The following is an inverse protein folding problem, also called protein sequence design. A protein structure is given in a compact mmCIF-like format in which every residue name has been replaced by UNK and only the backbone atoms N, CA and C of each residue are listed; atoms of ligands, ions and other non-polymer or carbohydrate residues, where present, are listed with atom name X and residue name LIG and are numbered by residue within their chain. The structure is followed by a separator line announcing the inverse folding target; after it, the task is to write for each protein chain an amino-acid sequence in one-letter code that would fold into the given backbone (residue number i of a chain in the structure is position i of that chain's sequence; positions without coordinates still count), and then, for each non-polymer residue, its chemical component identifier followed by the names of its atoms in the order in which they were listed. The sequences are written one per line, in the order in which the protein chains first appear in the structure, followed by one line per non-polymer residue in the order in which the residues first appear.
data_IF_417033713269
#
_entry.id   IF_417033713269
#
_cell.length_a   1.000
_cell.length_b   1.000
_cell.length_c   1.000
_cell.angle_alpha   90.00
_cell.angle_beta   90.00
_cell.angle_gamma   90.00
#
_symmetry.space_group_name_H-M   'P 1'
#
loop_
_entity.id
_entity.type
_entity.pdbx_description
1 polymer ?
#
# COMPACT_ATOMS: atom_id res chain seq x y z
N UNK A 1 21.19 62.30 -19.73
CA UNK A 1 21.46 61.29 -18.51
C UNK A 1 19.98 60.32 -18.24
N UNK A 2 18.91 60.60 -18.13
CA UNK A 2 17.90 59.93 -17.70
C UNK A 2 17.75 58.50 -18.70
N UNK A 3 18.17 58.95 -19.74
CA UNK A 3 17.79 57.60 -20.75
C UNK A 3 19.61 56.45 -20.81
N UNK A 4 20.01 56.75 -20.17
CA UNK A 4 21.56 55.67 -19.87
C UNK A 4 21.05 55.21 -18.67
N UNK A 5 20.43 55.93 -17.57
CA UNK A 5 19.75 55.45 -16.24
C UNK A 5 18.74 54.19 -16.43
N UNK A 6 17.91 54.76 -17.29
CA UNK A 6 16.46 53.67 -17.49
C UNK A 6 16.77 52.08 -18.56
N UNK A 7 18.17 52.56 -19.43
CA UNK A 7 18.53 51.05 -19.84
C UNK A 7 18.89 50.52 -19.19
N UNK A 8 19.94 51.02 -17.89
CA UNK A 8 20.72 49.86 -17.33
C UNK A 8 19.75 49.34 -16.23
N UNK A 9 19.07 50.47 -15.53
CA UNK A 9 17.94 49.33 -14.67
C UNK A 9 17.61 48.53 -15.60
N UNK A 10 16.47 48.54 -16.70
CA UNK A 10 15.94 47.43 -18.20
C UNK A 10 17.23 46.13 -18.06
N UNK A 11 18.14 46.38 -18.01
CA UNK A 11 19.12 45.43 -18.09
C UNK A 11 19.58 44.53 -16.77
N UNK A 12 19.69 45.23 -15.93
CA UNK A 12 19.74 44.80 -14.07
C UNK A 12 18.45 43.97 -14.04
N UNK A 13 17.13 43.98 -14.48
CA UNK A 13 16.03 43.36 -14.34
C UNK A 13 15.78 42.29 -15.04
N UNK A 14 16.40 42.43 -15.93
CA UNK A 14 16.58 40.90 -17.11
C UNK A 14 17.48 40.02 -17.08
N UNK A 15 18.72 40.73 -16.28
CA UNK A 15 19.56 39.81 -15.45
C UNK A 15 19.16 39.25 -14.27
N UNK A 16 18.39 39.86 -13.56
CA UNK A 16 17.42 39.32 -12.37
C UNK A 16 16.61 38.43 -12.42
N UNK A 17 15.28 38.46 -13.96
CA UNK A 17 14.69 37.54 -14.31
C UNK A 17 15.60 36.36 -15.40
N UNK A 18 16.72 36.62 -15.56
CA UNK A 18 17.24 35.56 -16.28
C UNK A 18 18.01 34.73 -15.19
N UNK A 19 18.14 35.04 -13.68
CA UNK A 19 18.74 34.35 -12.75
C UNK A 19 17.51 33.20 -11.77
N UNK A 20 16.38 33.73 -11.98
CA UNK A 20 14.98 33.24 -12.12
C UNK A 20 14.59 32.27 -12.83
N UNK A 21 15.36 31.67 -13.94
CA UNK A 21 15.14 30.39 -14.70
C UNK A 21 15.50 29.25 -13.46
N UNK A 22 14.49 29.24 -12.55
CA UNK A 22 14.67 27.97 -11.82
C UNK A 22 15.01 27.09 -12.32
N UNK A 23 15.82 26.32 -11.97
CA UNK A 23 16.25 25.19 -12.31
C UNK A 23 15.32 24.19 -12.40
N UNK A 24 14.81 23.65 -13.71
CA UNK A 24 14.36 22.59 -13.72
C UNK A 24 15.87 21.38 -14.05
N UNK A 25 16.57 21.70 -12.97
CA UNK A 25 17.60 20.63 -12.30
C UNK A 25 16.43 19.35 -13.10
N UNK A 26 16.91 18.24 -14.04
CA UNK A 26 16.26 17.21 -14.32
C UNK A 26 16.84 16.57 -13.37
N UNK A 27 16.62 16.04 -12.22
CA UNK A 27 16.56 15.03 -11.36
C UNK A 27 17.10 13.81 -11.80
N UNK A 28 18.04 13.51 -11.47
CA UNK A 28 19.04 12.20 -11.47
C UNK A 28 18.28 10.83 -11.77
N UNK A 29 17.87 10.07 -13.26
CA UNK A 29 16.84 8.81 -13.08
C UNK A 29 17.78 7.88 -12.02
N UNK A 30 16.45 7.67 -11.13
CA UNK A 30 16.78 6.32 -9.61
C UNK A 30 16.25 5.09 -10.68
N UNK A 31 17.11 4.18 -10.52
CA UNK A 31 17.01 2.63 -11.17
C UNK A 31 17.07 1.68 -10.35
N UNK A 32 17.42 1.98 -9.34
CA UNK A 32 18.24 1.24 -8.20
C UNK A 32 18.07 2.03 -7.28
N UNK A 33 17.77 0.56 -5.59
CA UNK A 33 17.76 0.88 -4.73
C UNK A 33 19.30 1.77 -4.03
N UNK A 34 20.35 1.32 -4.45
CA UNK A 34 21.46 2.04 -3.77
C UNK A 34 21.55 3.43 -4.18
N UNK A 35 20.99 4.08 -5.51
CA UNK A 35 20.85 5.20 -5.62
C UNK A 35 19.73 6.12 -4.79
N UNK A 36 19.06 5.62 -3.77
CA UNK A 36 18.59 6.24 -2.82
C UNK A 36 19.04 7.10 -1.52
N UNK A 37 20.16 7.02 -1.52
CA UNK A 37 20.85 7.65 -0.36
C UNK A 37 21.18 8.93 -0.51
N UNK A 38 20.49 9.82 0.30
CA UNK A 38 21.05 11.17 0.56
C UNK A 38 19.95 11.77 -0.34
N UNK A 39 18.92 11.06 -1.23
CA UNK A 39 17.56 11.68 -1.67
C UNK A 39 16.70 12.29 -1.04
N UNK A 40 15.92 13.04 -1.74
CA UNK A 40 14.78 13.55 -0.68
C UNK A 40 13.42 12.58 -1.19
N UNK A 41 12.81 12.44 -0.26
CA UNK A 41 11.60 11.67 -0.48
C UNK A 41 10.15 12.75 -0.41
N UNK A 42 9.11 12.36 -0.75
CA UNK A 42 7.82 13.08 -0.94
C UNK A 42 7.09 11.28 0.27
N UNK A 43 6.43 12.27 0.77
CA UNK A 43 6.05 11.34 2.24
C UNK A 43 4.40 12.24 2.83
N UNK A 44 3.60 10.88 2.65
CA UNK A 44 2.05 11.30 3.25
C UNK A 44 2.07 11.71 5.20
N UNK A 45 2.03 13.14 5.01
CA UNK A 45 2.27 13.89 6.88
C UNK A 45 1.36 13.06 7.72
N UNK A 46 1.80 12.74 8.51
CA UNK A 46 1.18 11.97 9.97
C UNK A 46 1.76 10.55 9.69
N UNK A 47 1.90 10.28 8.69
CA UNK A 47 2.89 8.52 8.79
C UNK A 47 4.18 8.30 9.43
N UNK A 48 4.61 7.21 9.77
CA UNK A 48 6.15 7.11 10.10
C UNK A 48 6.98 6.68 8.89
N UNK A 49 6.49 6.88 7.67
CA UNK A 49 7.13 6.56 6.95
C UNK A 49 8.65 7.27 6.64
N UNK A 50 8.88 8.61 6.90
CA UNK A 50 10.11 9.00 7.22
C UNK A 50 10.61 9.03 7.95
N UNK A 51 10.36 8.52 9.61
CA UNK A 51 11.31 7.51 10.49
C UNK A 51 11.68 6.04 10.40
N UNK A 52 11.26 5.77 8.83
CA UNK A 52 11.32 4.22 8.97
C UNK A 52 12.45 4.38 7.48
N UNK A 53 12.29 5.43 6.75
CA UNK A 53 13.08 5.79 5.78
C UNK A 53 14.76 6.62 6.13
N UNK A 54 14.41 8.02 7.67
CA UNK A 54 15.64 7.89 7.77
C UNK A 54 16.68 6.42 8.89
N UNK A 55 15.56 5.60 9.44
CA UNK A 55 16.49 4.58 9.89
C UNK A 55 17.13 3.39 8.98
N UNK A 56 17.03 3.98 7.15
CA UNK A 56 17.78 3.03 6.48
C UNK A 56 18.73 3.79 5.59
N UNK A 57 17.95 5.08 5.63
CA UNK A 57 18.86 6.33 4.74
C UNK A 57 19.05 7.46 6.03
N UNK A 58 19.98 7.81 6.30
CA UNK A 58 20.10 8.63 7.89
C UNK A 58 19.88 9.83 7.31
N UNK A 59 20.86 10.07 6.10
CA UNK A 59 20.64 11.48 5.20
C UNK A 59 19.66 11.84 4.26
N UNK A 60 18.46 10.93 4.40
CA UNK A 60 17.51 11.22 3.57
C UNK A 60 16.88 13.15 3.76
N UNK A 61 16.59 13.37 2.78
CA UNK A 61 15.58 14.61 2.83
C UNK A 61 14.25 14.63 2.76
N UNK A 62 13.41 15.16 3.33
CA UNK A 62 11.82 14.98 3.29
C UNK A 62 10.93 16.56 2.90
N UNK A 63 9.80 15.80 1.73
CA UNK A 63 8.76 16.81 1.70
C UNK A 63 7.56 16.36 2.38
N UNK A 64 6.84 16.79 2.60
CA UNK A 64 5.22 16.18 3.38
C UNK A 64 4.16 16.57 2.90
N UNK A 65 3.23 15.08 2.04
CA UNK A 65 2.21 15.50 1.28
C UNK A 65 0.61 15.29 2.14
N UNK A 66 -0.15 15.65 1.67
CA UNK A 66 -1.26 15.65 2.24
C UNK A 66 -2.22 13.85 2.08
N UNK A 67 -1.53 13.29 0.78
CA UNK A 67 -2.10 11.94 0.97
C UNK A 67 -0.76 11.39 -0.07
N UNK A 68 -0.70 10.19 -0.13
CA UNK A 68 0.16 9.07 -0.65
C UNK A 68 0.18 9.32 -2.45
N UNK A 69 -1.28 9.76 -2.79
CA UNK A 69 -0.87 9.82 -4.38
C UNK A 69 -0.39 11.11 -4.93
N UNK A 70 -0.51 12.43 -4.20
CA UNK A 70 0.33 13.65 -4.15
C UNK A 70 1.43 13.47 -3.93
N UNK A 71 2.16 12.60 -3.12
CA UNK A 71 3.72 12.15 -2.97
C UNK A 71 4.41 11.60 -3.81
N UNK A 72 3.10 10.55 -4.57
CA UNK A 72 3.96 10.20 -5.96
C UNK A 72 3.87 11.11 -7.24
N UNK A 73 2.56 11.61 -7.44
CA UNK A 73 2.74 12.64 -8.25
C UNK A 73 3.40 14.21 -8.54
N UNK A 74 3.95 14.32 -7.16
CA UNK A 74 5.10 15.06 -6.82
C UNK A 74 6.18 14.43 -7.75
N UNK A 75 7.07 13.21 -7.08
CA UNK A 75 8.06 12.44 -7.85
C UNK A 75 7.65 12.61 -9.46
N UNK A 76 6.34 12.33 -10.11
CA UNK A 76 6.33 12.12 -11.13
C UNK A 76 7.07 13.44 -12.21
N UNK A 77 6.55 14.52 -11.37
CA UNK A 77 6.51 15.84 -11.62
C UNK A 77 7.96 16.22 -11.33
N UNK A 78 9.01 15.48 -10.91
CA UNK A 78 10.34 15.92 -10.51
C UNK A 78 10.59 16.74 -9.22
N UNK A 79 9.42 17.19 -8.41
CA UNK A 79 9.62 17.91 -7.03
C UNK A 79 10.06 16.90 -5.81
N UNK A 80 10.01 15.85 -5.75
CA UNK A 80 11.40 14.87 -5.08
C UNK A 80 11.55 13.54 -5.47
N UNK A 81 13.08 12.89 -5.29
CA UNK A 81 13.40 11.93 -5.84
C UNK A 81 12.71 10.60 -5.98
N UNK A 82 12.31 10.47 -4.78
CA UNK A 82 11.50 9.32 -4.43
C UNK A 82 9.89 9.72 -3.65
N UNK A 83 9.08 8.47 -3.54
CA UNK A 83 8.28 8.67 -2.70
C UNK A 83 8.08 7.40 -1.68
N UNK A 84 7.94 7.62 -0.08
CA UNK A 84 8.17 6.62 0.29
C UNK A 84 7.06 6.37 1.24
N UNK A 85 6.19 4.63 0.87
CA UNK A 85 5.24 4.57 1.72
C UNK A 85 4.77 2.62 1.75
N UNK A 86 3.30 2.71 2.35
CA UNK A 86 2.78 1.17 1.87
C UNK A 86 3.33 0.26 0.40
N UNK A 87 4.49 -0.81 0.04
CA UNK A 87 4.82 -0.90 -1.13
C UNK A 87 2.89 -1.72 -1.92
N UNK A 88 2.29 -2.03 -1.29
CA UNK A 88 1.24 -2.62 -2.30
C UNK A 88 -0.04 -1.22 -2.42
N UNK A 89 0.27 -0.13 -1.92
CA UNK A 89 -0.38 1.42 -2.31
C UNK A 89 0.33 1.57 -3.37
N UNK A 90 1.90 1.88 -2.95
CA UNK A 90 2.31 2.41 -4.56
C UNK A 90 2.43 1.78 -5.86
N UNK A 91 2.26 0.49 -5.62
CA UNK A 91 2.45 -0.55 -6.60
C UNK A 91 0.87 -0.23 -7.56
N UNK A 92 -0.41 -0.04 -6.56
CA UNK A 92 -1.66 0.27 -6.84
C UNK A 92 -1.50 2.09 -7.84
N UNK A 93 -0.84 2.51 -7.26
CA UNK A 93 -0.85 4.11 -7.97
C UNK A 93 -0.02 3.90 -8.89
N UNK A 94 1.15 3.00 -8.94
CA UNK A 94 1.92 3.01 -10.02
C UNK A 94 1.15 2.76 -11.24
N UNK A 95 0.79 1.51 -11.46
CA UNK A 95 -0.43 0.98 -11.97
C UNK A 95 -1.17 1.92 -13.22
N UNK A 96 -1.85 3.05 -12.13
CA UNK A 96 -3.29 3.81 -12.51
C UNK A 96 -2.40 5.07 -13.04
N UNK A 97 -0.37 4.99 -12.99
CA UNK A 97 -0.09 6.93 -12.93
C UNK A 97 0.76 6.20 -14.05
N UNK A 98 0.95 6.20 -15.64
CA UNK A 98 2.33 5.77 -16.16
C UNK A 98 3.15 6.60 -16.12
N UNK A 99 4.60 5.89 -16.28
CA UNK A 99 5.72 6.90 -15.82
C UNK A 99 5.93 7.21 -14.29
N UNK A 100 5.69 5.90 -13.66
CA UNK A 100 5.73 5.66 -11.89
C UNK A 100 6.03 4.61 -12.32
N UNK A 101 7.40 3.92 -11.25
CA UNK A 101 7.44 2.16 -10.70
C UNK A 101 7.98 2.65 -9.36
N UNK A 102 7.48 1.27 -8.78
CA UNK A 102 8.00 1.05 -7.32
C UNK A 102 9.09 -0.51 -7.51
N UNK A 103 10.62 0.62 -6.98
CA UNK A 103 11.55 -0.28 -6.88
C UNK A 103 11.51 -1.78 -5.99
N UNK A 104 11.89 -2.77 -6.66
CA UNK A 104 11.65 -4.14 -5.87
C UNK A 104 12.28 -4.43 -4.67
N UNK A 105 13.52 -3.52 -3.95
CA UNK A 105 13.75 -3.87 -3.03
C UNK A 105 13.15 -2.72 -1.81
N UNK A 106 12.66 -3.21 -0.63
CA UNK A 106 12.12 -2.40 0.46
C UNK A 106 13.11 -1.82 0.93
N UNK A 107 12.26 -0.74 1.73
CA UNK A 107 13.11 0.40 3.06
C UNK A 107 12.67 -0.40 3.98
N UNK A 108 11.46 -1.56 4.33
CA UNK A 108 11.19 -2.18 5.50
C UNK A 108 10.32 -3.07 4.71
N UNK A 109 10.85 -4.19 5.54
CA UNK A 109 9.86 -5.59 5.52
C UNK A 109 9.09 -6.16 6.44
N UNK A 110 7.61 -6.22 5.79
CA UNK A 110 6.39 -6.68 7.00
C UNK A 110 5.72 -7.80 6.26
N UNK A 111 5.10 -8.33 7.00
CA UNK A 111 4.71 -9.45 6.90
C UNK A 111 2.99 -9.33 7.36
N UNK A 112 2.25 -9.54 6.46
CA UNK A 112 0.53 -9.44 6.91
C UNK A 112 -0.04 -10.70 6.72
N UNK A 113 -1.28 -10.68 7.56
CA UNK A 113 -1.49 -11.84 7.96
C UNK A 113 -3.37 -11.86 8.25
N UNK A 114 -3.64 -12.83 8.44
CA UNK A 114 -5.19 -12.67 8.85
C UNK A 114 -5.12 -13.26 10.13
N UNK A 115 -5.63 -12.40 11.65
CA UNK A 115 -5.70 -13.02 12.35
C UNK A 115 -7.57 -13.83 12.68
N UNK A 116 -6.86 -14.58 13.61
CA UNK A 116 -8.11 -15.66 14.52
C UNK A 116 -7.95 -15.39 16.02
N UNK A 117 -9.18 -15.79 17.01
CA UNK A 117 -9.33 -16.09 18.33
C UNK A 117 -7.96 -17.12 18.58
N UNK A 118 -7.21 -16.75 19.61
CA UNK A 118 -6.11 -17.46 19.85
C UNK A 118 -6.71 -19.02 20.34
N UNK A 119 -7.53 -19.45 20.65
CA UNK A 119 -8.22 -20.65 20.71
C UNK A 119 -8.90 -21.19 19.66
N UNK A 120 -8.64 -20.72 18.34
CA UNK A 120 -9.28 -20.78 16.94
C UNK A 120 -8.42 -21.37 15.90
N UNK A 121 -7.54 -22.29 16.54
CA UNK A 121 -6.36 -23.05 16.23
C UNK A 121 -7.00 -23.94 15.06
N UNK A 122 -7.91 -24.20 14.71
CA UNK A 122 -8.62 -25.28 13.61
C UNK A 122 -8.57 -23.91 12.65
N UNK A 123 -9.05 -23.11 12.66
CA UNK A 123 -9.36 -22.04 11.85
C UNK A 123 -8.19 -21.39 11.50
N UNK A 124 -7.25 -21.20 11.99
CA UNK A 124 -6.07 -20.50 11.60
C UNK A 124 -5.30 -22.01 10.56
N UNK A 125 -5.58 -22.73 11.23
CA UNK A 125 -5.14 -23.99 10.40
C UNK A 125 -5.68 -24.31 8.55
N UNK A 126 -6.78 -24.39 8.72
CA UNK A 126 -7.68 -24.12 7.33
C UNK A 126 -7.11 -22.93 6.56
N UNK A 127 -7.14 -21.36 7.04
CA UNK A 127 -6.34 -20.38 6.37
C UNK A 127 -5.03 -20.73 6.05
N UNK A 128 -4.24 -20.98 6.57
CA UNK A 128 -2.91 -21.54 6.70
C UNK A 128 -2.87 -22.52 5.08
N UNK A 129 -3.75 -23.67 5.35
CA UNK A 129 -3.81 -24.37 3.98
C UNK A 129 -4.07 -24.06 2.88
N UNK A 130 -5.01 -23.57 2.72
CA UNK A 130 -5.53 -22.70 1.63
C UNK A 130 -5.09 -21.96 1.19
N UNK A 131 -4.07 -20.96 1.89
CA UNK A 131 -3.37 -20.41 1.25
C UNK A 131 -1.81 -20.78 0.52
N UNK A 132 -1.48 -21.68 1.69
CA UNK A 132 -0.52 -22.77 0.52
C UNK A 132 -0.93 -23.55 -0.46
N UNK A 133 -1.96 -24.00 -0.49
CA UNK A 133 -3.12 -24.44 -1.51
C UNK A 133 -2.54 -23.54 -2.62
N UNK A 134 -3.32 -22.03 -2.92
CA UNK A 134 -3.15 -21.45 -3.57
C UNK A 134 -2.16 -21.13 -4.37
N UNK A 135 -0.91 -21.21 -3.43
CA UNK A 135 0.70 -20.99 -3.32
C UNK A 135 0.78 -21.91 -4.87
N UNK A 136 0.82 -23.19 -4.30
CA UNK A 136 1.51 -24.23 -4.69
C UNK A 136 0.20 -24.40 -6.36
N UNK A 137 -0.47 -24.21 -6.53
CA UNK A 137 -1.01 -24.33 -7.67
C UNK A 137 -1.30 -22.93 -8.45
N UNK A 138 -0.55 -22.15 -8.30
CA UNK A 138 -0.61 -21.06 -9.06
C UNK A 138 -1.60 -19.82 -9.00
N UNK A 139 -2.79 -20.20 -8.07
CA UNK A 139 -4.13 -19.09 -8.28
C UNK A 139 -4.04 -18.12 -7.47
N UNK A 140 -2.55 -18.24 -6.39
CA UNK A 140 -2.84 -16.79 -5.96
C UNK A 140 -1.64 -16.19 -6.52
N UNK A 141 -0.80 -16.45 -7.65
CA UNK A 141 -0.26 -15.66 -8.79
C UNK A 141 -1.50 -15.16 -9.57
N UNK A 142 -2.14 -15.90 -10.01
CA UNK A 142 -3.51 -15.26 -10.71
C UNK A 142 -4.45 -14.07 -9.71
N UNK A 143 -4.63 -14.41 -8.68
CA UNK A 143 -5.22 -13.70 -7.65
C UNK A 143 -4.22 -12.03 -7.84
N UNK A 144 -3.04 -12.60 -7.30
CA UNK A 144 -1.93 -11.22 -7.99
C UNK A 144 -1.89 -10.23 -8.79
N UNK A 145 -2.08 -11.30 -10.36
CA UNK A 145 -2.35 -10.17 -11.36
C UNK A 145 -3.59 -9.51 -11.35
N UNK A 146 -4.53 -10.41 -10.60
CA UNK A 146 -6.28 -9.62 -10.68
C UNK A 146 -6.05 -7.91 -10.09
N UNK A 147 -5.44 -8.66 -8.70
CA UNK A 147 -5.74 -7.37 -7.66
C UNK A 147 -4.64 -6.39 -7.75
N UNK A 148 -3.06 -6.71 -8.19
CA UNK A 148 -2.37 -5.85 -8.17
C UNK A 148 -1.85 -5.93 -9.52
N UNK A 149 -1.85 -5.39 -10.36
CA UNK A 149 -1.61 -5.53 -12.10
C UNK A 149 -0.89 -4.66 -12.18
N UNK A 150 0.07 -5.06 -13.31
CA UNK A 150 1.14 -3.86 -13.60
C UNK A 150 1.11 -2.56 -14.05
N UNK A 151 -0.45 -2.84 -14.82
CA UNK A 151 -0.87 -1.43 -15.31
C UNK A 151 -2.99 -1.29 -15.59
N UNK A 152 -3.22 0.09 -14.80
CA UNK A 152 -4.74 -0.13 -14.96
C UNK A 152 -5.28 -0.34 -13.50
N UNK A 153 -6.60 -1.04 -13.71
CA UNK A 153 -7.44 -0.79 -12.22
C UNK A 153 -7.29 -2.55 -11.78
N UNK A 154 -7.76 -2.74 -10.58
CA UNK A 154 -8.16 -3.83 -10.56
C UNK A 154 -8.68 -4.74 -10.95
N UNK A 155 -8.66 -5.72 -11.40
CA UNK A 155 -10.03 -6.56 -12.00
C UNK A 155 -11.13 -7.24 -11.22
N UNK A 156 -11.90 -7.07 -11.77
CA UNK A 156 -14.01 -7.39 -10.99
C UNK A 156 -12.91 -8.77 -10.12
N UNK A 157 -14.06 -8.66 -8.80
CA UNK A 157 -13.65 -10.12 -7.83
C UNK A 157 -14.78 -11.36 -8.87
N UNK A 158 -14.13 -12.55 -8.95
CA UNK A 158 -14.48 -14.03 -9.42
C UNK A 158 -16.13 -13.74 -8.21
N UNK A 159 -16.72 -14.74 -8.83
CA UNK A 159 -17.99 -15.01 -7.95
C UNK A 159 -17.71 -16.35 -7.53
N UNK A 160 -17.62 -16.01 -6.02
CA UNK A 160 -16.89 -17.45 -5.29
C UNK A 160 -18.27 -18.10 -4.57
N UNK A 161 -18.52 -19.51 -4.43
CA UNK A 161 -19.72 -20.44 -4.05
C UNK A 161 -19.62 -19.81 -2.67
N UNK A 162 -21.11 -19.98 -2.44
CA UNK A 162 -21.62 -19.71 -0.93
C UNK A 162 -21.66 -21.04 -0.32
N UNK A 163 -21.11 -21.53 0.89
CA UNK A 163 -21.33 -22.48 1.91
C UNK A 163 -22.73 -22.27 2.14
N UNK A 164 -23.35 -23.66 2.86
CA UNK A 164 -24.92 -23.79 3.55
C UNK A 164 -24.87 -23.94 5.11
N UNK A 165 -23.68 -24.37 5.48
CA UNK A 165 -23.29 -24.68 7.19
C UNK A 165 -23.07 -23.30 8.06
N UNK A 166 -24.15 -22.08 8.02
CA UNK A 166 -24.60 -21.00 8.55
C UNK A 166 -23.15 -20.16 8.03
N UNK A 167 -22.47 -19.45 8.99
CA UNK A 167 -22.30 -18.02 8.63
C UNK A 167 -21.24 -17.70 9.17
N UNK A 168 -19.94 -17.38 8.16
CA UNK A 168 -18.26 -17.05 8.66
C UNK A 168 -18.49 -15.60 8.71
N UNK A 169 -18.19 -14.68 9.67
CA UNK A 169 -18.20 -13.36 9.80
C UNK A 169 -16.72 -13.09 9.45
N UNK A 170 -16.32 -12.38 8.52
CA UNK A 170 -14.96 -11.53 8.35
C UNK A 170 -15.20 -10.14 8.78
N UNK A 171 -13.82 -9.83 9.49
CA UNK A 171 -13.84 -8.39 9.82
C UNK A 171 -12.70 -7.94 9.19
N UNK A 172 -13.94 -7.16 8.51
CA UNK A 172 -12.70 -6.01 7.94
C UNK A 172 -12.80 -4.41 7.75
N UNK A 173 -12.01 -3.77 7.70
CA UNK A 173 -11.28 -2.03 6.94
C UNK A 173 -11.68 -1.88 5.43
N UNK A 174 -12.57 -1.26 5.26
CA UNK A 174 -12.71 -1.58 3.30
C UNK A 174 -12.27 -0.05 3.17
N UNK A 175 -11.23 0.42 3.30
CA UNK A 175 -10.00 1.30 3.01
C UNK A 175 -9.20 1.61 1.93
N UNK A 176 -8.65 0.35 1.90
CA UNK A 176 -7.40 0.25 1.42
C UNK A 176 -7.62 -0.69 0.24
N UNK A 177 -7.61 -0.34 -1.18
CA UNK A 177 -7.42 -0.81 -2.46
C UNK A 177 -5.43 -1.05 -3.00
N UNK A 178 -5.48 -2.18 -3.48
CA UNK A 178 -6.41 -3.49 -3.96
C UNK A 178 -6.79 -4.40 -2.81
N UNK A 179 -7.05 -4.27 -1.72
CA UNK A 179 -6.75 -5.33 -0.37
C UNK A 179 -8.26 -5.52 0.05
N UNK A 180 -8.36 -4.68 0.49
CA UNK A 180 -9.66 -4.21 1.00
C UNK A 180 -10.72 -3.21 0.30
N UNK A 181 -11.85 -3.12 -0.13
CA UNK A 181 -12.17 -1.41 -0.50
C UNK A 181 -13.62 -1.23 -1.13
N UNK A 182 -14.27 -0.59 -1.23
CA UNK A 182 -15.24 -0.54 -2.28
C UNK A 182 -15.32 0.27 -3.25
N UNK A 183 -15.78 -0.67 -4.29
CA UNK A 183 -15.49 -0.79 -5.78
C UNK A 183 -16.14 0.05 -6.56
N UNK A 184 -16.37 0.94 -7.95
CA UNK A 184 -17.59 1.62 -8.06
C UNK A 184 -18.97 0.87 -8.36
N UNK A 185 -19.19 -0.11 -8.17
CA UNK A 185 -20.43 -0.47 -7.55
C UNK A 185 -20.93 -1.00 -5.96
N UNK A 186 -20.13 -0.03 -5.26
CA UNK A 186 -20.32 0.10 -3.86
C UNK A 186 -20.67 -2.06 -3.14
N UNK A 187 -20.08 -2.22 -3.88
CA UNK A 187 -19.06 -3.85 -3.19
C UNK A 187 -18.39 -3.80 -2.15
N UNK A 188 -17.90 -4.43 -1.05
CA UNK A 188 -17.04 -4.52 -0.71
C UNK A 188 -15.84 -6.02 -1.14
N UNK A 189 -14.82 -5.35 -1.95
CA UNK A 189 -14.28 -6.44 -2.31
C UNK A 189 -12.40 -5.75 -2.06
N UNK A 190 -11.67 -7.55 -3.10
CA UNK A 190 -10.15 -6.90 -2.70
C UNK A 190 -9.35 -8.30 -2.67
N UNK A 191 -8.20 -8.49 -2.51
CA UNK A 191 -7.56 -9.58 -2.25
C UNK A 191 -7.97 -10.03 -0.91
N UNK A 192 -7.84 -9.28 0.14
CA UNK A 192 -8.49 -10.14 1.62
C UNK A 192 -9.57 -10.47 1.29
N UNK A 193 -10.44 -9.94 0.69
CA UNK A 193 -12.03 -10.34 0.96
C UNK A 193 -11.98 -11.76 0.46
N UNK A 194 -11.61 -11.96 -1.03
CA UNK A 194 -11.52 -13.11 -2.15
C UNK A 194 -10.97 -14.36 -0.94
N UNK A 195 -9.73 -13.96 -0.16
CA UNK A 195 -8.90 -15.31 0.14
C UNK A 195 -10.17 -15.34 1.62
N UNK A 196 -10.58 -14.48 2.19
CA UNK A 196 -11.79 -14.74 3.17
C UNK A 196 -13.40 -15.57 2.35
N UNK A 197 -13.38 -15.33 1.71
CA UNK A 197 -14.34 -15.77 0.14
C UNK A 197 -13.88 -17.49 0.03
N UNK A 198 -12.85 -17.48 -0.38
CA UNK A 198 -12.43 -19.02 -0.32
C UNK A 198 -12.23 -19.86 0.97
N UNK A 199 -11.88 -18.96 2.13
CA UNK A 199 -12.17 -19.73 3.32
C UNK A 199 -13.34 -20.25 3.51
N UNK A 200 -14.18 -19.23 3.36
CA UNK A 200 -15.64 -19.73 3.96
C UNK A 200 -16.21 -20.33 3.06
N UNK A 201 -16.04 -20.69 1.64
CA UNK A 201 -15.88 -22.02 1.31
C UNK A 201 -15.60 -23.24 1.30
N UNK A 202 -14.41 -23.10 1.73
CA UNK A 202 -13.42 -24.39 2.24
C UNK A 202 -14.28 -24.76 3.75
N UNK A 203 -14.89 -23.93 3.98
CA UNK A 203 -15.51 -24.30 5.63
C UNK A 203 -17.34 -24.27 5.23
N UNK A 204 -17.29 -24.61 4.03
CA UNK A 204 -18.99 -24.93 3.46
C UNK A 204 -19.87 -23.71 4.64
N UNK A 205 -19.45 -22.29 4.40
CA UNK A 205 -19.94 -21.17 4.75
C UNK A 205 -20.49 -20.09 4.16
N UNK A 206 -21.69 -19.61 4.10
CA UNK A 206 -21.88 -18.24 3.97
C UNK A 206 -20.83 -17.20 4.04
N UNK A 207 -20.30 -16.79 3.79
CA UNK A 207 -19.11 -15.47 4.19
C UNK A 207 -20.40 -14.00 4.47
N UNK A 208 -19.89 -13.33 5.33
CA UNK A 208 -20.65 -12.34 5.70
C UNK A 208 -19.36 -11.18 6.00
N UNK A 209 -19.66 -10.12 4.98
CA UNK A 209 -18.42 -9.20 5.73
C UNK A 209 -19.06 -8.05 6.80
N UNK A 210 -17.83 -8.29 7.61
CA UNK A 210 -18.48 -6.89 8.85
C UNK A 210 -17.25 -5.75 8.59
N UNK A 211 -17.75 -5.05 8.02
CA UNK A 211 -16.77 -3.26 7.98
C UNK A 211 -16.67 -2.69 9.20
N UNK A 212 -15.48 -2.48 9.14
CA UNK A 212 -15.37 -1.31 10.81
C UNK A 212 -14.20 -0.86 10.21
N UNK A 213 -13.73 0.01 11.33
CA UNK A 213 -12.45 0.77 11.85
C UNK A 213 -11.40 0.19 12.10
N UNK A 214 -10.51 0.55 11.77
CA UNK A 214 -9.21 -1.32 11.65
C UNK A 214 -9.03 -1.01 13.08
N UNK A 215 -8.74 -0.18 13.93
CA UNK A 215 -8.65 0.04 15.49
C UNK A 215 -9.35 -0.95 16.18
N UNK A 216 -10.95 -1.08 15.64
CA UNK A 216 -12.19 -2.02 16.47
C UNK A 216 -11.62 -3.59 15.91
N UNK A 217 -11.02 -3.69 15.19
CA UNK A 217 -10.63 -5.04 14.42
C UNK A 217 -10.71 -6.38 15.60
N UNK A 218 -9.25 -5.95 16.24
CA UNK A 218 -8.52 -6.99 17.26
C UNK A 218 -9.75 -6.47 18.41
N UNK A 219 -10.47 -6.03 19.15
CA UNK A 219 -11.47 -5.78 19.83
C UNK A 219 -12.81 -7.16 19.58
N UNK A 220 -13.20 -6.61 18.34
CA UNK A 220 -14.22 -7.12 17.97
C UNK A 220 -14.09 -8.60 17.34
N UNK A 221 -12.79 -9.46 17.39
CA UNK A 221 -12.14 -10.40 17.46
C UNK A 221 -12.52 -11.01 19.00
N UNK A 222 -11.54 -10.65 19.39
CA UNK A 222 -11.97 -10.86 21.02
C UNK A 222 -13.37 -11.12 21.46
N UNK A 223 -14.27 -9.70 21.09
CA UNK A 223 -15.60 -10.18 21.48
C UNK A 223 -16.23 -11.17 20.97
N UNK A 224 -15.61 -12.03 20.35
CA UNK A 224 -16.32 -13.19 18.84
C UNK A 224 -17.61 -12.37 18.11
N UNK A 225 -17.59 -11.07 17.63
CA UNK A 225 -18.39 -10.12 16.92
C UNK A 225 -18.19 -10.63 15.08
N UNK A 226 -16.55 -11.12 15.25
CA UNK A 226 -16.44 -11.98 14.01
C UNK A 226 -15.55 -13.15 14.36
N UNK A 227 -15.26 -13.97 12.95
CA UNK A 227 -14.53 -14.85 13.35
C UNK A 227 -13.28 -15.20 12.93
N UNK A 228 -12.83 -14.11 11.54
CA UNK A 228 -11.47 -14.41 11.35
C UNK A 228 -11.30 -12.36 10.67
N UNK A 229 -10.13 -12.07 11.31
CA UNK A 229 -9.99 -10.51 10.74
C UNK A 229 -8.77 -10.31 9.12
N UNK A 230 -9.21 -9.23 8.88
CA UNK A 230 -7.83 -9.20 7.87
C UNK A 230 -7.70 -7.75 6.82
N UNK A 231 -6.90 -6.88 6.91
CA UNK A 231 -7.21 -5.70 5.90
C UNK A 231 -5.59 -4.86 5.96
N UNK A 232 -4.66 -5.89 5.37
CA UNK A 232 -3.24 -6.09 5.51
C UNK A 232 -2.77 -6.21 6.47
N UNK A 233 -3.11 -6.58 7.80
CA UNK A 233 -2.63 -6.42 8.94
C UNK A 233 -1.16 -6.86 9.11
N UNK A 234 -0.17 -5.85 9.59
CA UNK A 234 1.09 -6.43 9.88
C UNK A 234 1.18 -7.04 10.99
N UNK A 235 1.33 -8.55 10.64
CA UNK A 235 2.36 -9.37 12.04
C UNK A 235 2.90 -8.65 13.12
N UNK A 236 2.55 -8.69 14.11
CA UNK A 236 3.71 -7.71 15.23
C UNK A 236 3.57 -8.24 16.77
N UNK A 237 4.20 -8.44 17.15
CA UNK A 237 4.76 -9.16 18.43
C UNK A 237 3.56 -8.94 19.31
N UNK A 238 3.04 -7.43 19.26
CA UNK A 238 2.24 -6.99 20.39
C UNK A 238 1.13 -7.75 20.14
N UNK A 239 0.66 -7.15 19.17
CA UNK A 239 -1.18 -8.48 18.17
C UNK A 239 -0.65 -9.09 18.40
N UNK A 240 -0.08 -10.16 18.19
CA UNK A 240 0.31 -11.95 18.64
C UNK A 240 0.00 -12.06 19.64
N UNK A 241 0.34 -11.33 20.98
CA UNK A 241 -0.44 -11.58 22.00
C UNK A 241 -1.50 -11.49 22.30
N UNK A 242 -2.17 -10.65 21.67
CA UNK A 242 -3.90 -11.02 22.09
C UNK A 242 -4.32 -11.74 20.66
N UNK A 243 -4.21 -11.94 19.58
CA UNK A 243 -5.12 -12.74 18.50
C UNK A 243 -3.84 -13.78 18.03
N UNK A 244 -4.33 -14.76 17.73
CA UNK A 244 -3.36 -16.18 16.33
C UNK A 244 -3.57 -15.69 15.02
N UNK A 245 -1.99 -15.19 14.41
CA UNK A 245 -1.87 -14.94 13.52
C UNK A 245 -2.10 -16.48 12.51
N UNK A 246 -2.40 -16.37 10.98
CA UNK A 246 -2.24 -17.13 9.99
C UNK A 246 -0.90 -16.84 9.72
N UNK A 247 -0.05 -17.54 8.64
CA UNK A 247 0.95 -17.58 8.24
C UNK A 247 0.64 -16.62 7.25
N UNK A 248 2.35 -15.70 6.89
CA UNK A 248 1.66 -14.33 6.00
C UNK A 248 1.13 -14.98 4.73
N UNK A 249 0.82 -14.22 4.27
CA UNK A 249 0.14 -14.60 2.99
C UNK A 249 0.73 -13.22 2.00
N UNK A 250 1.10 -12.64 2.78
CA UNK A 250 1.42 -11.17 1.54
C UNK A 250 3.00 -10.54 2.26
N UNK A 251 4.02 -10.44 1.71
CA UNK A 251 5.27 -10.04 1.83
C UNK A 251 5.14 -8.35 1.67
N UNK A 252 5.33 -7.78 2.52
CA UNK A 252 5.21 -6.10 2.11
C UNK A 252 6.14 -5.25 2.61
N UNK A 253 5.56 -4.12 2.94
CA UNK A 253 6.71 -3.43 4.02
C UNK A 253 6.92 -1.49 3.34
N UNK A 254 7.51 -1.05 3.67
CA UNK A 254 7.82 0.34 2.98
C UNK A 254 8.56 0.12 1.80
N UNK A 255 8.04 0.79 0.66
CA UNK A 255 8.75 0.44 -0.95
C UNK A 255 9.07 2.45 -1.18
N UNK A 256 10.18 2.48 -2.17
CA UNK A 256 10.23 3.29 -3.05
C UNK A 256 9.38 3.16 -4.29
N UNK A 257 9.05 4.45 -4.61
CA UNK A 257 8.00 4.99 -6.04
C UNK A 257 9.28 5.30 -6.29
N UNK A 258 9.29 5.32 -7.44
CA UNK A 258 10.70 6.50 -8.27
C UNK A 258 9.80 6.85 -9.60
N UNK A 259 9.71 7.72 -10.05
CA UNK A 259 10.44 8.44 -11.88
C UNK A 259 10.70 7.12 -12.87
N UNK A 260 10.05 6.79 -13.41
CA UNK A 260 10.69 5.66 -14.86
C UNK A 260 11.15 6.60 -15.97
#
# INVERSE_FOLDING_TARGET
MLNKIRKSILSVLVIILLLTISSCSQREKITDFSQLAGKEFAVPTGTIADDLVRSKFPNAEFKYFNSVLDACIAVKGGKADAAAYDEPILKNIAAKNPGLKVLPEMITTDNYGFAVRLEDTHLKSAVDSLVAELKSNGEYDNMMNRWLPEQGNPAPMPKIEEGTDGVFRFGTAAITEPFSFVDGSQEIVGLDIEIAALVAKKLNKKLEIVNMEFGAMIPALIANKVDMIGACITITEERAKKVLFSNPYYVGGIAALVKE
#
